data_IF_492889627814
#
_entry.id   IF_492889627814
#
_cell.length_a   1.000
_cell.length_b   1.000
_cell.length_c   1.000
_cell.angle_alpha   90.00
_cell.angle_beta   90.00
_cell.angle_gamma   90.00
#
_symmetry.space_group_name_H-M   'P 1'
#
loop_
_entity.id
_entity.type
_entity.pdbx_description
1 polymer ?
#
# COMPACT_ATOMS: atom_id res chain seq x y z
N UNK A 1 10.77 9.38 4.14
CA UNK A 1 9.77 8.99 5.37
C UNK A 1 9.80 7.44 4.93
N UNK A 2 9.75 6.38 6.12
CA UNK A 2 9.89 5.51 5.78
C UNK A 2 8.31 4.28 5.62
N UNK A 3 8.56 4.32 4.12
CA UNK A 3 6.57 3.16 4.15
C UNK A 3 7.30 1.81 3.53
N UNK A 4 6.23 0.96 4.01
CA UNK A 4 6.15 -0.45 3.16
C UNK A 4 5.57 -0.15 1.60
N UNK A 5 6.23 -0.76 0.52
CA UNK A 5 5.88 -0.22 -0.21
C UNK A 5 5.91 -1.81 -1.48
N UNK A 6 5.11 -2.10 -2.43
CA UNK A 6 5.09 -3.43 -3.36
C UNK A 6 5.15 -2.70 -4.91
N UNK A 7 5.31 -2.99 -5.72
CA UNK A 7 4.95 -2.55 -7.08
C UNK A 7 4.65 -3.63 -8.39
N UNK A 8 4.27 -4.90 -7.51
CA UNK A 8 4.00 -6.05 -8.07
C UNK A 8 2.85 -7.19 -7.35
N UNK A 9 2.07 -7.90 -7.83
CA UNK A 9 1.49 -8.58 -6.98
C UNK A 9 1.96 -9.63 -6.59
N UNK A 10 2.07 -10.18 -4.89
CA UNK A 10 2.42 -11.72 -4.49
C UNK A 10 2.73 -11.72 -3.13
N UNK A 11 3.14 -12.78 -2.33
CA UNK A 11 3.52 -13.28 -1.30
C UNK A 11 4.38 -11.85 -0.70
N UNK A 12 4.58 -11.85 0.63
CA UNK A 12 4.93 -11.22 1.60
C UNK A 12 6.09 -10.53 1.43
N UNK A 13 7.12 -11.64 0.57
CA UNK A 13 8.38 -11.18 0.57
C UNK A 13 8.11 -9.61 -1.36
N UNK A 14 7.30 -9.39 -1.51
CA UNK A 14 7.34 -8.42 -2.19
C UNK A 14 7.11 -6.89 -1.59
N UNK A 15 7.06 -6.83 -0.67
CA UNK A 15 7.03 -5.89 0.79
C UNK A 15 8.54 -5.65 0.53
N UNK A 16 9.07 -4.15 0.36
CA UNK A 16 10.10 -3.57 0.24
C UNK A 16 9.93 -2.61 1.36
N UNK A 17 10.64 -1.89 2.81
CA UNK A 17 10.85 -1.35 3.27
C UNK A 17 11.61 -0.16 2.47
N UNK A 18 11.00 1.43 1.78
CA UNK A 18 11.41 1.90 1.49
C UNK A 18 12.05 3.62 2.43
N UNK A 19 12.60 4.03 2.27
CA UNK A 19 12.54 5.69 2.29
C UNK A 19 12.35 6.28 0.68
N UNK A 20 10.48 7.14 1.56
CA UNK A 20 9.85 7.84 0.52
C UNK A 20 10.06 9.20 0.61
N UNK A 21 9.80 10.37 -0.10
CA UNK A 21 9.48 11.53 -0.12
C UNK A 21 8.09 11.63 0.67
N UNK A 22 8.17 12.80 1.59
CA UNK A 22 7.39 13.21 2.73
C UNK A 22 6.32 14.04 1.93
N UNK A 23 4.90 13.94 2.31
CA UNK A 23 3.82 14.16 1.20
C UNK A 23 3.70 16.13 1.90
N UNK A 24 3.06 16.62 1.09
CA UNK A 24 3.09 18.16 1.08
C UNK A 24 1.37 17.68 1.02
N UNK A 25 0.58 18.63 2.35
CA UNK A 25 -1.04 18.56 2.02
C UNK A 25 -1.21 19.61 1.34
N UNK A 26 -2.45 19.77 0.89
CA UNK A 26 -2.93 20.60 0.09
C UNK A 26 -3.95 21.45 1.02
N UNK A 27 -4.72 22.76 0.67
CA UNK A 27 -5.57 23.20 1.67
C UNK A 27 -6.50 22.48 2.48
N UNK A 28 -6.78 21.94 1.88
CA UNK A 28 -8.30 21.18 2.44
C UNK A 28 -7.76 19.28 2.72
N UNK A 29 -6.35 19.19 3.31
CA UNK A 29 -5.64 17.85 3.47
C UNK A 29 -5.09 17.91 4.53
N UNK A 30 -4.75 17.06 5.37
CA UNK A 30 -4.23 16.88 6.51
C UNK A 30 -3.29 16.10 6.83
N UNK A 31 -2.06 16.47 7.21
CA UNK A 31 -0.66 15.43 7.19
C UNK A 31 -0.76 14.59 8.79
N UNK A 32 -0.95 13.42 8.41
CA UNK A 32 -1.02 12.38 9.77
C UNK A 32 0.36 12.12 9.86
N UNK A 33 1.19 11.96 11.16
CA UNK A 33 2.03 11.57 11.70
C UNK A 33 1.48 9.91 12.05
N UNK A 34 1.86 8.40 10.97
CA UNK A 34 1.62 7.37 11.58
C UNK A 34 2.52 6.93 12.40
N UNK A 35 1.98 6.57 13.86
CA UNK A 35 2.76 5.99 15.07
C UNK A 35 2.30 4.54 14.78
N UNK A 36 1.39 3.92 14.73
CA UNK A 36 1.22 2.58 14.19
C UNK A 36 0.30 2.05 13.35
N UNK A 37 0.35 1.29 12.53
CA UNK A 37 -0.32 0.40 11.44
C UNK A 37 -1.16 -1.10 12.21
N UNK A 38 -2.78 -1.26 12.04
CA UNK A 38 -2.43 -3.16 12.39
C UNK A 38 -2.59 -3.30 10.75
N UNK A 39 -2.23 -4.92 10.73
CA UNK A 39 -2.64 -5.74 9.74
C UNK A 39 -3.92 -6.17 9.53
N UNK A 40 -4.72 -6.85 8.75
CA UNK A 40 -5.95 -7.02 8.34
C UNK A 40 -5.85 -8.06 7.30
N UNK A 41 -6.87 -8.90 7.20
CA UNK A 41 -7.06 -9.75 5.79
C UNK A 41 -7.59 -8.83 4.92
N UNK A 42 -7.61 -7.28 4.90
CA UNK A 42 -8.19 -6.86 3.69
C UNK A 42 -6.53 -6.74 2.86
N UNK A 43 -5.53 -6.61 3.59
CA UNK A 43 -3.95 -6.16 3.21
C UNK A 43 -3.57 -7.66 2.84
N UNK A 44 -3.37 -8.31 2.50
CA UNK A 44 -2.90 -9.79 1.92
C UNK A 44 -3.84 -10.28 0.56
N UNK A 45 -4.92 -9.68 0.45
CA UNK A 45 -5.92 -9.42 -0.19
C UNK A 45 -5.29 -8.69 -1.74
N UNK A 46 -5.05 -7.42 -0.94
CA UNK A 46 -4.48 -6.28 -1.95
C UNK A 46 -3.18 -6.50 -2.31
N UNK A 47 -2.23 -7.12 -1.27
CA UNK A 47 -1.00 -7.38 -1.23
C UNK A 47 -1.09 -8.40 -2.88
N UNK A 48 -1.71 -9.93 -2.80
CA UNK A 48 -1.48 -10.67 -3.91
C UNK A 48 -2.54 -10.22 -5.16
N UNK A 49 -3.86 -9.46 -5.08
CA UNK A 49 -4.22 -9.05 -5.79
C UNK A 49 -5.21 -10.18 -6.28
N UNK A 50 -5.62 -10.55 -5.02
CA UNK A 50 -6.83 -12.30 -4.75
C UNK A 50 -7.82 -11.62 -3.64
N UNK A 51 -8.79 -12.07 -4.20
CA UNK A 51 -9.29 -12.73 -5.36
C UNK A 51 -9.72 -12.14 -6.99
N UNK A 52 -9.24 -12.44 -7.75
CA UNK A 52 -8.83 -11.48 -9.04
C UNK A 52 -9.89 -10.26 -9.21
N UNK A 53 -10.94 -10.39 -8.66
CA UNK A 53 -12.23 -8.78 -8.30
C UNK A 53 -11.34 -8.09 -8.17
N UNK A 54 -10.48 -7.69 -6.81
CA UNK A 54 -9.93 -6.79 -6.15
C UNK A 54 -8.61 -5.98 -7.04
N UNK A 55 -8.09 -6.62 -8.36
CA UNK A 55 -7.38 -6.10 -9.37
C UNK A 55 -8.39 -4.74 -10.58
N UNK A 56 -9.70 -4.66 -10.42
CA UNK A 56 -10.39 -3.84 -10.77
C UNK A 56 -9.77 -2.37 -9.98
N UNK A 57 -9.88 -2.24 -8.37
CA UNK A 57 -9.82 -1.43 -7.73
C UNK A 57 -8.72 -0.66 -7.37
N UNK A 58 -7.09 -2.01 -7.53
CA UNK A 58 -6.01 -2.09 -7.24
C UNK A 58 -5.07 -1.77 -8.28
N UNK A 59 -5.91 -2.41 -9.62
CA UNK A 59 -4.98 -2.14 -10.85
C UNK A 59 -4.79 -3.85 -11.75
N UNK A 60 -4.90 -3.81 -12.81
CA UNK A 60 -5.19 -5.19 -13.58
C UNK A 60 -3.82 -5.72 -13.30
N UNK A 61 -2.93 -5.39 -14.14
CA UNK A 61 -0.94 -6.28 -14.08
C UNK A 61 -0.37 -5.76 -12.70
N UNK A 62 -0.77 -4.71 -11.88
CA UNK A 62 0.34 -4.66 -10.88
C UNK A 62 -0.99 -3.83 -9.88
N UNK A 63 -0.65 -3.56 -8.34
CA UNK A 63 -1.64 -2.62 -7.88
C UNK A 63 -0.59 -0.93 -8.15
#
# INVERSE_FOLDING_TARGET
MKAIVYTKYGPPDVLQLKEVEKPTPKDDEVLIKVHAAATNPSDWHLMRGTPFFIRFDAGFPKP
#
